data_IF_757014322554
#
_entry.id   IF_757014322554
#
_cell.length_a   1.000
_cell.length_b   1.000
_cell.length_c   1.000
_cell.angle_alpha   90.00
_cell.angle_beta   90.00
_cell.angle_gamma   90.00
#
_symmetry.space_group_name_H-M   'P 1'
#
loop_
_entity.id
_entity.type
_entity.pdbx_description
1 polymer ?
#
# COMPACT_ATOMS: atom_id res chain seq x y z
N UNK A 1 5.81 -17.94 -5.29
CA UNK A 1 6.50 -17.68 -4.20
C UNK A 1 7.50 -16.63 -4.11
N UNK A 2 8.04 -16.18 -5.04
CA UNK A 2 9.57 -15.10 -4.88
C UNK A 2 8.45 -13.72 -5.45
N UNK A 3 7.58 -13.45 -5.54
CA UNK A 3 6.23 -12.69 -5.83
C UNK A 3 5.77 -12.14 -4.59
N UNK A 4 5.30 -13.55 -3.67
CA UNK A 4 4.44 -12.99 -2.90
C UNK A 4 5.30 -12.81 -1.50
N UNK A 5 6.49 -13.33 -1.40
CA UNK A 5 7.70 -13.05 -0.22
C UNK A 5 7.87 -11.41 -0.46
N UNK A 6 7.89 -10.88 -1.82
CA UNK A 6 8.43 -9.59 -1.85
C UNK A 6 7.44 -8.55 -1.72
N UNK A 7 5.94 -8.87 -2.15
CA UNK A 7 5.07 -8.17 -1.61
C UNK A 7 4.25 -8.37 0.11
N UNK A 8 4.58 -9.55 0.51
CA UNK A 8 4.67 -9.56 2.15
C UNK A 8 5.45 -8.68 2.92
N UNK A 9 6.64 -8.28 2.25
CA UNK A 9 8.13 -7.93 3.42
C UNK A 9 7.77 -6.37 3.05
N UNK A 10 7.62 -6.01 1.41
CA UNK A 10 7.14 -4.77 1.50
C UNK A 10 5.66 -4.19 2.27
N UNK A 11 4.93 -4.91 2.29
CA UNK A 11 3.47 -4.93 3.05
C UNK A 11 3.38 -4.79 4.37
N UNK A 12 4.62 -5.91 4.61
CA UNK A 12 4.78 -5.41 6.45
C UNK A 12 5.41 -4.20 6.56
N UNK A 13 6.54 -4.41 6.23
CA UNK A 13 7.44 -2.86 6.59
C UNK A 13 6.69 -1.59 6.55
N UNK A 14 5.60 -1.53 5.29
CA UNK A 14 4.22 -0.39 5.50
C UNK A 14 3.64 -0.40 6.79
N UNK A 15 3.08 -1.47 7.06
CA UNK A 15 2.23 -1.76 7.90
C UNK A 15 2.66 -1.09 9.47
N UNK A 16 4.18 -2.13 9.31
CA UNK A 16 4.51 -1.68 10.92
C UNK A 16 4.77 -0.13 10.95
N UNK A 17 5.23 0.30 10.36
CA UNK A 17 5.75 1.87 9.75
C UNK A 17 4.39 2.68 10.26
N UNK A 18 3.29 2.05 9.76
CA UNK A 18 2.04 3.05 9.79
C UNK A 18 1.05 2.40 11.54
N UNK A 19 1.59 1.26 11.82
CA UNK A 19 1.07 1.08 13.38
C UNK A 19 1.69 1.90 13.98
N UNK A 20 3.52 2.04 13.63
CA UNK A 20 4.36 3.18 14.79
C UNK A 20 3.81 4.69 14.83
N UNK A 21 3.46 5.18 13.60
CA UNK A 21 3.00 6.23 13.57
C UNK A 21 1.30 6.09 14.16
N UNK A 22 0.60 5.13 14.16
CA UNK A 22 -0.39 5.00 15.23
C UNK A 22 -0.84 5.02 16.23
N UNK A 23 0.62 4.52 17.00
CA UNK A 23 0.66 4.92 18.49
C UNK A 23 2.03 5.82 18.55
N UNK A 24 1.81 6.85 17.80
CA UNK A 24 2.33 8.10 18.04
C UNK A 24 4.05 8.90 17.56
N UNK A 25 4.23 8.09 16.75
CA UNK A 25 5.42 8.05 16.42
C UNK A 25 5.80 8.78 15.21
N UNK A 26 6.24 9.53 15.26
CA UNK A 26 6.56 11.10 14.03
C UNK A 26 7.45 11.08 13.09
N UNK A 27 8.32 10.31 13.14
CA UNK A 27 9.20 10.43 12.02
C UNK A 27 8.93 9.84 10.65
N UNK A 28 8.84 10.63 9.69
CA UNK A 28 8.20 10.07 8.47
C UNK A 28 6.76 10.47 8.02
N UNK A 29 6.27 10.95 8.85
CA UNK A 29 4.61 11.08 8.63
C UNK A 29 4.40 11.90 7.77
N UNK A 30 5.15 12.89 8.14
CA UNK A 30 4.90 14.28 7.28
C UNK A 30 4.88 13.99 5.80
N UNK A 31 6.19 12.99 5.47
CA UNK A 31 6.53 12.90 4.23
C UNK A 31 5.67 11.93 3.52
N UNK A 32 4.79 10.97 3.90
CA UNK A 32 3.77 10.06 3.69
C UNK A 32 2.58 10.76 3.56
N UNK A 33 2.22 12.14 3.77
CA UNK A 33 0.77 13.19 4.12
C UNK A 33 0.98 14.27 2.56
N UNK A 34 -0.08 13.95 1.58
CA UNK A 34 0.17 14.73 0.65
C UNK A 34 -0.47 16.47 0.85
N UNK A 35 0.21 17.40 0.22
CA UNK A 35 0.16 18.38 0.73
C UNK A 35 -0.13 19.36 -0.68
N UNK A 36 -1.01 20.67 -0.35
CA UNK A 36 -0.71 21.36 -1.13
C UNK A 36 -0.85 22.67 -0.94
N UNK A 37 -0.02 24.03 -1.46
CA UNK A 37 0.47 25.06 -1.05
C UNK A 37 0.66 25.17 0.35
N UNK A 38 1.67 24.10 0.82
CA UNK A 38 2.64 23.97 2.07
C UNK A 38 1.40 23.27 3.33
N UNK A 39 0.17 23.38 2.88
CA UNK A 39 -0.65 22.53 3.99
C UNK A 39 -1.08 21.31 3.68
N UNK A 40 -1.35 20.06 4.80
CA UNK A 40 -1.80 18.85 4.53
C UNK A 40 -2.57 18.73 4.11
N UNK A 41 -3.18 18.23 3.14
CA UNK A 41 -4.54 17.77 2.45
C UNK A 41 -5.38 17.21 3.84
N UNK A 42 -5.28 16.55 4.61
CA UNK A 42 -5.87 15.69 5.74
C UNK A 42 -4.82 15.64 7.04
N UNK A 43 -5.48 15.53 7.93
CA UNK A 43 -4.55 14.66 9.15
C UNK A 43 -5.22 13.31 9.87
N UNK A 44 -4.35 12.19 9.14
CA UNK A 44 -4.83 11.21 9.64
C UNK A 44 -5.04 10.72 11.06
N UNK A 45 -5.62 10.38 11.71
CA UNK A 45 -5.94 10.15 13.12
C UNK A 45 -5.61 8.92 13.59
N UNK A 46 -4.89 8.83 14.74
CA UNK A 46 -4.27 7.30 15.24
C UNK A 46 -4.96 5.83 14.62
N UNK A 47 -6.65 5.98 14.62
CA UNK A 47 -7.43 5.14 14.30
C UNK A 47 -7.66 4.80 12.85
N UNK A 48 -7.51 5.86 12.43
CA UNK A 48 -7.31 5.67 10.90
C UNK A 48 -6.31 5.39 10.30
N UNK A 49 -4.87 5.54 11.10
CA UNK A 49 -3.78 5.14 10.52
C UNK A 49 -3.55 3.68 11.13
N UNK A 50 -4.28 3.22 11.87
CA UNK A 50 -4.34 1.90 12.76
C UNK A 50 -4.88 0.97 11.64
N UNK A 51 -6.35 1.54 10.93
CA UNK A 51 -6.93 0.67 10.47
C UNK A 51 -6.16 0.50 8.94
N UNK A 52 -5.00 1.63 8.66
CA UNK A 52 -4.28 1.67 7.37
C UNK A 52 -3.11 0.02 7.49
N UNK A 53 -2.54 0.08 8.54
CA UNK A 53 -1.65 -0.92 9.17
C UNK A 53 -2.33 -2.14 9.20
N UNK A 54 -3.32 -2.56 10.04
CA UNK A 54 -4.31 -3.63 10.13
C UNK A 54 -4.23 -4.11 8.28
N UNK A 55 -5.06 -3.58 7.33
CA UNK A 55 -5.44 -3.55 6.61
C UNK A 55 -3.63 -3.99 5.28
N UNK A 56 -2.87 -3.30 5.60
CA UNK A 56 -1.48 -3.95 5.19
C UNK A 56 -1.58 -5.24 5.38
N UNK A 57 -1.56 -5.68 6.62
CA UNK A 57 -0.85 -7.08 7.42
C UNK A 57 -2.14 -8.10 6.93
N UNK A 58 -3.05 -7.54 6.46
CA UNK A 58 -4.52 -8.34 5.95
C UNK A 58 -4.10 -8.65 4.26
N UNK A 59 -3.54 -7.35 3.53
CA UNK A 59 -3.27 -8.05 2.30
C UNK A 59 -1.70 -8.59 2.10
N UNK A 60 -0.81 -8.88 3.04
CA UNK A 60 -0.03 -9.71 3.43
C UNK A 60 -0.34 -11.02 3.15
N UNK A 61 -0.94 -11.15 4.54
CA UNK A 61 -1.82 -12.54 4.73
C UNK A 61 -2.67 -12.89 3.74
N UNK A 62 -3.21 -11.90 2.55
CA UNK A 62 -4.20 -12.74 1.80
C UNK A 62 -3.11 -13.49 0.59
N UNK A 63 -1.91 -12.90 -0.06
CA UNK A 63 -1.21 -13.28 -0.95
C UNK A 63 -0.37 -14.48 -0.25
N UNK A 64 0.11 -14.42 0.70
CA UNK A 64 0.64 -15.52 1.53
C UNK A 64 -0.41 -16.73 1.53
N UNK A 65 -1.61 -16.34 1.60
CA UNK A 65 -2.79 -17.88 1.88
C UNK A 65 -2.92 -18.14 0.20
N UNK A 66 -3.05 -17.08 -0.78
CA UNK A 66 -2.94 -17.46 -1.92
C UNK A 66 -1.45 -18.21 -2.23
N UNK A 67 -0.32 -18.10 -2.34
CA UNK A 67 0.12 -18.93 -2.71
C UNK A 67 0.81 -19.82 -1.69
N UNK A 68 0.08 -20.37 -0.91
CA UNK A 68 0.45 -21.80 -0.29
C UNK A 68 1.31 -21.77 1.01
N UNK A 69 1.65 -20.27 1.53
CA UNK A 69 2.48 -20.15 2.19
C UNK A 69 1.59 -20.13 3.52
N UNK A 70 0.48 -19.89 3.85
CA UNK A 70 -0.20 -20.39 5.12
C UNK A 70 -1.58 -20.88 4.65
N UNK A 71 -2.10 -21.65 5.55
CA UNK A 71 -3.32 -22.58 5.36
C UNK A 71 -4.59 -21.14 6.39
N UNK A 72 -5.56 -21.12 5.54
CA UNK A 72 -6.70 -20.05 5.81
C UNK A 72 -8.00 -20.69 6.05
N UNK A 73 -8.84 -21.18 7.45
CA UNK A 73 -10.31 -22.14 7.35
C UNK A 73 -11.06 -21.08 6.16
N UNK A 74 -10.87 -20.93 5.29
CA UNK A 74 -11.51 -19.72 4.74
C UNK A 74 -12.01 -20.18 2.88
N UNK A 75 -13.36 -19.61 2.56
CA UNK A 75 -13.19 -20.06 0.75
C UNK A 75 -12.46 -19.71 -0.16
N UNK A 76 -11.67 -20.43 -0.47
CA UNK A 76 -10.32 -20.13 -1.72
C UNK A 76 -11.39 -19.47 -2.50
N UNK A 77 -12.25 -18.57 -2.96
CA UNK A 77 -13.04 -18.18 -3.36
C UNK A 77 -12.89 -16.44 -2.89
N UNK A 78 -12.09 -16.15 -1.64
CA UNK A 78 -11.53 -15.04 -1.22
C UNK A 78 -10.62 -14.44 -1.61
N UNK A 79 -9.59 -15.56 -1.65
CA UNK A 79 -8.41 -15.01 -2.51
C UNK A 79 -8.44 -15.30 -3.77
N UNK A 80 -9.24 -15.94 -4.49
CA UNK A 80 -9.05 -16.02 -6.17
C UNK A 80 -9.48 -14.66 -6.24
N UNK A 81 -10.88 -13.75 -6.14
CA UNK A 81 -11.21 -12.56 -6.05
C UNK A 81 -10.63 -11.47 -5.70
N UNK A 82 -9.80 -11.63 -4.46
CA UNK A 82 -9.26 -10.36 -3.54
C UNK A 82 -8.05 -10.11 -4.22
N UNK A 83 -6.73 -11.15 -4.51
CA UNK A 83 -5.83 -11.14 -4.65
C UNK A 83 -5.55 -9.82 -6.20
N UNK A 84 -6.06 -10.22 -7.29
CA UNK A 84 -6.65 -9.75 -8.62
C UNK A 84 -7.18 -8.44 -8.27
N UNK A 85 -7.81 -8.15 -7.19
CA UNK A 85 -8.65 -6.88 -6.78
C UNK A 85 -7.37 -6.16 -6.12
N UNK A 86 -6.92 -6.26 -5.62
CA UNK A 86 -5.43 -5.83 -4.87
C UNK A 86 -4.35 -5.15 -5.83
N UNK A 87 -4.68 -5.92 -7.45
CA UNK A 87 -3.19 -5.89 -8.48
C UNK A 87 -3.94 -4.45 -8.92
N UNK A 88 -5.25 -4.35 -9.20
CA UNK A 88 -6.06 -3.38 -9.96
C UNK A 88 -5.81 -2.13 -8.87
N UNK A 89 -5.91 -2.48 -7.59
CA UNK A 89 -6.14 -1.31 -6.38
C UNK A 89 -4.44 -0.90 -6.18
N UNK A 90 -3.25 -1.38 -6.29
CA UNK A 90 -2.33 -0.79 -6.22
C UNK A 90 -1.87 -0.58 -7.91
N UNK A 91 -2.41 -0.65 -8.88
CA UNK A 91 -2.03 -0.19 -10.12
C UNK A 91 -2.81 1.28 -10.09
N UNK A 92 -4.03 1.57 -9.64
CA UNK A 92 -4.63 2.73 -9.53
C UNK A 92 -3.78 3.43 -8.98
N UNK A 93 -3.66 3.10 -7.44
CA UNK A 93 -3.13 3.81 -6.61
C UNK A 93 -1.04 4.73 -7.44
N UNK A 94 -0.83 3.42 -8.17
CA UNK A 94 0.68 3.82 -9.06
C UNK A 94 0.14 5.01 -10.17
N UNK A 95 -1.29 4.81 -11.07
CA UNK A 95 -1.22 5.83 -11.34
C UNK A 95 -1.87 7.22 -10.89
N UNK A 96 -2.97 7.30 -10.08
CA UNK A 96 -3.05 8.14 -9.26
C UNK A 96 -4.67 8.78 -9.25
N UNK A 97 -4.57 9.78 -8.41
CA UNK A 97 -5.83 10.73 -8.46
C UNK A 97 -6.28 11.59 -9.55
N UNK A 98 -4.56 12.22 -10.58
CA UNK A 98 -4.49 13.10 -11.18
C UNK A 98 -3.90 14.20 -11.00
N UNK A 99 -4.15 14.25 -9.39
CA UNK A 99 -4.15 15.70 -8.73
C UNK A 99 -2.91 15.81 -7.53
N UNK A 100 -2.93 14.65 -6.72
CA UNK A 100 -2.32 14.94 -5.44
C UNK A 100 -1.30 13.80 -4.87
N UNK A 101 -1.79 12.65 -5.72
CA UNK A 101 -1.11 11.24 -6.00
C UNK A 101 -1.02 10.77 -6.94
N UNK A 102 -0.27 9.81 -7.42
CA UNK A 102 0.74 8.72 -8.19
C UNK A 102 1.67 9.56 -9.41
N UNK A 103 1.76 8.99 -10.71
CA UNK A 103 2.53 9.60 -10.84
C UNK A 103 1.66 10.54 -12.07
N UNK A 104 0.47 10.70 -12.38
CA UNK A 104 -0.38 11.47 -12.91
C UNK A 104 -0.47 12.99 -12.21
N UNK A 105 -0.37 12.62 -10.76
CA UNK A 105 -0.51 14.09 -10.24
C UNK A 105 0.11 15.63 -10.70
N UNK A 106 -0.45 16.52 -10.60
CA UNK A 106 -0.23 17.85 -10.83
C UNK A 106 0.64 18.47 -9.94
N UNK A 107 0.10 18.01 -8.59
CA UNK A 107 0.83 19.11 -7.01
C UNK A 107 1.81 18.50 -7.04
N UNK A 108 3.39 18.91 -7.53
CA UNK A 108 4.76 18.29 -7.25
C UNK A 108 5.25 19.27 -6.16
N UNK A 109 4.73 20.22 -4.98
CA UNK A 109 5.41 21.27 -4.58
C UNK A 109 6.01 20.91 -3.20
N UNK A 110 5.84 19.10 -2.98
CA UNK A 110 6.12 18.55 -1.82
C UNK A 110 6.36 17.66 -1.58
N UNK A 111 7.51 17.32 -0.24
CA UNK A 111 8.52 16.48 0.07
C UNK A 111 7.51 15.25 -0.30
N UNK A 112 6.38 15.06 0.21
CA UNK A 112 5.54 13.63 -0.77
C UNK A 112 5.28 13.82 -2.01
N UNK A 113 5.38 14.88 -2.91
CA UNK A 113 5.33 14.73 -4.05
C UNK A 113 6.25 13.93 -4.70
N UNK A 114 7.53 14.08 -4.26
CA UNK A 114 9.03 14.18 -4.85
C UNK A 114 9.35 12.00 -3.95
N UNK A 115 8.68 11.63 -2.87
CA UNK A 115 8.78 10.52 -2.89
C UNK A 115 7.55 9.75 -3.75
N UNK A 116 6.28 10.13 -3.58
CA UNK A 116 5.49 9.61 -4.13
C UNK A 116 5.98 9.35 -5.74
N UNK A 117 6.66 10.01 -6.23
CA UNK A 117 7.34 9.70 -7.99
C UNK A 117 8.49 8.98 -7.68
N UNK A 118 9.12 8.64 -6.88
CA UNK A 118 10.61 7.93 -6.41
C UNK A 118 10.49 6.84 -5.61
N UNK A 119 9.24 6.67 -4.43
CA UNK A 119 9.30 5.17 -4.21
C UNK A 119 7.73 4.69 -3.93
N UNK A 120 6.67 5.65 -3.41
CA UNK A 120 5.23 5.48 -3.02
C UNK A 120 5.01 4.83 -4.31
N UNK A 121 4.69 5.37 -5.39
CA UNK A 121 3.89 4.92 -6.98
C UNK A 121 4.94 3.66 -7.32
N UNK A 122 6.18 3.33 -7.51
CA UNK A 122 6.74 2.81 -7.50
C UNK A 122 6.73 1.50 -7.36
N UNK A 123 6.70 1.24 -5.74
CA UNK A 123 6.36 0.57 -4.71
C UNK A 123 4.97 0.11 -5.02
N UNK A 124 3.74 0.41 -5.27
CA UNK A 124 2.52 0.37 -5.89
C UNK A 124 2.58 -0.13 -6.83
N UNK A 125 3.52 -0.03 -8.20
CA UNK A 125 3.34 -0.89 -9.37
C UNK A 125 4.15 -2.17 -9.11
N UNK A 126 5.18 -2.11 -8.28
CA UNK A 126 5.76 -3.17 -7.49
C UNK A 126 4.91 -4.31 -7.35
N UNK A 127 4.11 -3.98 -6.34
CA UNK A 127 3.07 -4.57 -5.52
C UNK A 127 1.80 -5.02 -6.66
N UNK A 128 1.66 -4.43 -7.52
CA UNK A 128 0.21 -4.23 -8.14
C UNK A 128 0.95 -5.57 -9.24
N UNK A 129 2.23 -5.33 -9.81
CA UNK A 129 2.69 -6.90 -10.55
C UNK A 129 2.76 -7.59 -9.40
N UNK A 130 3.50 -7.93 -8.45
CA UNK A 130 3.04 -8.93 -7.52
C UNK A 130 1.73 -9.93 -7.35
N UNK A 131 0.77 -9.29 -7.06
CA UNK A 131 -0.57 -9.73 -6.91
C UNK A 131 -0.58 -9.54 -8.49
N UNK A 132 -0.34 -9.37 -9.40
CA UNK A 132 -1.18 -9.81 -10.58
C UNK A 132 -0.74 -11.15 -11.09
N UNK A 133 1.05 -11.43 -10.94
CA UNK A 133 1.57 -12.80 -10.93
C UNK A 133 0.67 -13.49 -10.07
N UNK A 134 0.48 -13.36 -8.93
CA UNK A 134 -0.04 -14.68 -7.86
C UNK A 134 -1.65 -14.53 -8.79
N UNK A 135 -2.17 -13.73 -9.35
CA UNK A 135 -3.89 -13.99 -9.92
C UNK A 135 -3.68 -14.96 -10.82
N UNK A 136 -2.72 -15.40 -11.59
CA UNK A 136 -2.53 -16.07 -12.92
C UNK A 136 -1.87 -17.36 -12.75
N UNK A 137 -1.31 -17.56 -11.52
CA UNK A 137 -0.49 -18.73 -11.18
C UNK A 137 -1.50 -19.37 -10.05
#
# INVERSE_FOLDING_TARGET
MTSAVIAMTALGAAGALHLYWAVGGRRGREAAIPRAGGKALFDPGAVTTFLVAFGLFVLAGLIAWRDGLIDLPLPFAIARVGVPLCAIMFLARAIGDFRHVGWTKRVRDSRFARLDDLLYAPLCLLLAACFGVASIG
#
